data_IF_283160003865
#
_entry.id   IF_283160003865
#
_cell.length_a   1.000
_cell.length_b   1.000
_cell.length_c   1.000
_cell.angle_alpha   90.00
_cell.angle_beta   90.00
_cell.angle_gamma   90.00
#
_symmetry.space_group_name_H-M   'P 1'
#
loop_
_entity.id
_entity.type
_entity.pdbx_description
1 polymer ?
#
# COMPACT_ATOMS: atom_id res chain seq x y z
N UNK A 1 -18.85 2.25 -10.76
CA UNK A 1 -17.92 1.46 -10.02
C UNK A 1 -17.34 0.40 -10.85
N UNK A 2 -15.90 0.67 -11.27
CA UNK A 2 -15.05 0.06 -12.07
C UNK A 2 -14.96 -1.25 -11.26
N UNK A 3 -15.10 -2.30 -12.34
CA UNK A 3 -14.98 -3.71 -11.60
C UNK A 3 -13.65 -3.63 -11.22
N UNK A 4 -13.38 -4.09 -9.74
CA UNK A 4 -12.48 -4.56 -9.51
C UNK A 4 -12.35 -6.46 -9.37
N UNK A 5 -11.73 -6.95 -10.53
CA UNK A 5 -11.40 -8.24 -10.42
C UNK A 5 -11.01 -8.93 -9.12
N UNK A 6 -11.26 -10.00 -9.11
CA UNK A 6 -11.15 -10.58 -7.97
C UNK A 6 -10.17 -11.92 -8.18
N UNK A 7 -9.56 -12.45 -9.16
CA UNK A 7 -9.24 -12.74 -10.26
C UNK A 7 -7.80 -12.88 -10.54
N UNK A 8 -6.87 -13.50 -9.30
CA UNK A 8 -4.95 -13.47 -9.68
C UNK A 8 -5.18 -14.15 -9.71
N UNK A 9 -5.67 -15.26 -10.31
CA UNK A 9 -5.68 -16.39 -11.29
C UNK A 9 -4.43 -16.60 -12.72
N UNK A 10 -3.88 -15.36 -13.10
CA UNK A 10 -3.49 -14.98 -14.15
C UNK A 10 -2.06 -14.34 -14.35
N UNK A 11 -1.34 -14.73 -13.08
CA UNK A 11 -0.31 -14.58 -13.14
C UNK A 11 0.58 -15.78 -12.11
N UNK A 12 1.50 -16.69 -13.14
CA UNK A 12 2.54 -17.37 -13.13
C UNK A 12 2.07 -18.26 -11.64
N UNK A 13 2.27 -19.94 -11.96
CA UNK A 13 1.66 -20.94 -10.55
C UNK A 13 2.93 -20.79 -9.96
N UNK A 14 4.30 -20.42 -10.28
CA UNK A 14 5.28 -20.40 -9.05
C UNK A 14 5.01 -19.99 -8.08
N UNK A 15 4.84 -20.24 -7.06
CA UNK A 15 4.39 -20.06 -5.59
C UNK A 15 4.49 -18.08 -5.49
N UNK A 16 2.92 -17.19 -5.70
CA UNK A 16 3.58 -16.59 -5.88
C UNK A 16 3.37 -15.73 -4.40
N UNK A 17 4.10 -15.21 -3.52
CA UNK A 17 4.35 -14.25 -2.63
C UNK A 17 3.17 -13.77 -1.59
N UNK A 18 1.83 -13.37 -3.05
CA UNK A 18 1.04 -12.19 -3.22
C UNK A 18 0.21 -13.23 -2.53
N UNK A 19 0.04 -14.87 -2.85
CA UNK A 19 -0.99 -15.69 -1.91
C UNK A 19 -0.73 -15.46 -0.43
N UNK A 20 0.71 -16.45 0.01
CA UNK A 20 1.07 -15.69 1.26
C UNK A 20 0.73 -14.28 2.15
N UNK A 21 0.67 -13.04 1.16
CA UNK A 21 0.37 -11.67 1.77
C UNK A 21 -0.98 -11.87 1.76
N UNK A 22 -1.85 -12.19 1.11
CA UNK A 22 -3.69 -12.08 1.30
C UNK A 22 -4.04 -12.83 1.99
N UNK A 23 -3.10 -14.20 2.50
CA UNK A 23 -3.58 -15.34 3.40
C UNK A 23 -3.50 -13.94 5.09
N UNK A 24 -2.46 -13.43 5.21
CA UNK A 24 -1.72 -12.89 6.19
C UNK A 24 -2.78 -11.30 6.13
N UNK A 25 -2.78 -10.17 5.45
CA UNK A 25 -3.64 -9.31 5.33
C UNK A 25 -5.19 -10.09 5.73
N UNK A 26 -5.49 -11.01 5.41
CA UNK A 26 -6.93 -11.40 5.52
C UNK A 26 -7.22 -11.74 6.96
N UNK A 27 -5.92 -12.66 7.40
CA UNK A 27 -6.22 -13.30 8.60
C UNK A 27 -5.91 -12.98 9.89
N UNK A 28 -4.67 -12.03 10.01
CA UNK A 28 -3.73 -11.28 10.98
C UNK A 28 -3.62 -10.00 10.52
N UNK A 29 -3.45 -9.42 9.09
CA UNK A 29 -3.55 -8.19 9.11
C UNK A 29 -1.63 -7.89 9.87
N UNK A 30 -1.82 -6.49 9.90
CA UNK A 30 0.02 -6.03 10.53
C UNK A 30 -0.39 -4.89 11.47
N UNK A 31 0.42 -5.10 12.42
CA UNK A 31 1.17 -3.84 13.70
C UNK A 31 1.76 -2.59 12.99
N UNK A 32 1.92 -1.53 13.30
CA UNK A 32 2.85 -0.62 13.07
C UNK A 32 3.92 -0.93 14.04
N UNK A 33 5.31 -0.60 13.20
CA UNK A 33 6.56 -0.20 13.44
C UNK A 33 7.27 0.12 15.06
N UNK A 34 5.61 1.09 16.05
CA UNK A 34 6.11 0.88 17.21
C UNK A 34 5.09 0.03 18.18
N UNK A 35 4.49 -0.86 17.51
CA UNK A 35 4.71 -2.02 17.86
C UNK A 35 5.44 -3.30 18.03
N UNK A 36 5.41 -3.87 16.58
CA UNK A 36 6.77 -4.78 16.19
C UNK A 36 7.79 -3.72 15.24
N UNK A 37 8.77 -3.78 16.14
CA UNK A 37 9.79 -2.78 15.51
C UNK A 37 10.19 -3.24 13.73
N UNK A 38 10.49 -2.99 12.70
CA UNK A 38 11.38 -4.05 11.86
C UNK A 38 12.74 -3.68 11.66
N UNK A 39 13.55 -4.31 12.52
CA UNK A 39 14.88 -4.03 13.03
C UNK A 39 15.40 -5.39 12.96
N UNK A 40 14.66 -6.38 13.50
CA UNK A 40 14.94 -7.51 13.78
C UNK A 40 13.65 -8.75 13.94
N UNK A 41 14.01 -9.94 13.46
CA UNK A 41 12.64 -11.11 13.91
C UNK A 41 11.85 -11.20 14.99
N UNK A 42 10.61 -10.75 14.93
CA UNK A 42 10.04 -10.74 16.00
C UNK A 42 10.13 -12.03 16.87
N UNK A 43 10.36 -12.03 18.39
CA UNK A 43 9.90 -13.39 19.27
C UNK A 43 8.79 -14.07 19.87
N UNK A 44 7.83 -12.93 19.81
CA UNK A 44 6.45 -12.70 20.00
C UNK A 44 5.62 -11.88 18.73
N UNK A 45 4.19 -12.20 18.36
CA UNK A 45 3.71 -11.57 17.15
C UNK A 45 2.13 -11.91 17.80
N UNK A 46 1.79 -11.75 19.07
CA UNK A 46 0.94 -11.76 19.95
C UNK A 46 0.97 -10.75 20.72
N UNK A 47 1.71 -9.96 20.86
CA UNK A 47 1.77 -8.60 21.76
C UNK A 47 3.13 -7.45 21.01
N UNK A 48 3.23 -5.96 21.80
CA UNK A 48 4.36 -5.69 21.26
C UNK A 48 5.25 -6.05 21.55
N UNK A 49 6.63 -5.52 21.41
CA UNK A 49 7.86 -5.87 21.85
C UNK A 49 7.95 -4.80 23.57
N UNK A 50 7.33 -3.52 23.36
CA UNK A 50 6.89 -2.71 24.58
C UNK A 50 5.70 -3.05 25.33
N UNK A 51 5.56 -2.55 26.34
CA UNK A 51 4.06 -2.97 27.41
C UNK A 51 3.74 -1.54 27.16
N UNK A 52 4.10 -0.68 27.10
CA UNK A 52 2.90 0.67 26.06
C UNK A 52 2.49 0.47 24.64
N UNK A 53 2.48 -0.39 24.48
CA UNK A 53 2.29 -0.65 22.86
C UNK A 53 0.88 -1.00 22.50
N UNK A 54 0.66 -0.46 21.68
CA UNK A 54 -0.59 -0.85 21.51
C UNK A 54 -1.06 -1.69 20.17
N UNK A 55 -1.54 -2.99 20.57
CA UNK A 55 -1.43 -3.78 19.80
C UNK A 55 -2.57 -4.11 18.92
N UNK A 56 -2.69 -2.75 17.68
CA UNK A 56 -3.83 -2.77 16.96
C UNK A 56 -3.77 -3.53 15.49
N UNK A 57 -4.41 -4.37 15.33
CA UNK A 57 -4.46 -5.03 13.81
C UNK A 57 -4.99 -3.92 13.12
N UNK A 58 -4.12 -3.29 12.25
CA UNK A 58 -4.04 -2.73 10.85
C UNK A 58 -4.23 -3.84 9.79
N UNK A 59 -5.92 -3.56 8.73
CA UNK A 59 -5.86 -4.23 7.02
C UNK A 59 -6.30 -5.84 8.09
N UNK A 60 -6.56 -6.04 8.66
CA UNK A 60 -7.67 -7.50 9.64
C UNK A 60 -8.45 -7.66 8.68
N UNK A 61 -8.53 -8.74 7.53
CA UNK A 61 -9.72 -8.97 7.22
C UNK A 61 -10.37 -8.61 5.65
N UNK A 62 -9.08 -7.27 5.51
CA UNK A 62 -8.59 -7.14 4.29
C UNK A 62 -8.55 -7.61 2.86
N UNK A 63 -8.83 -7.53 1.51
CA UNK A 63 -8.18 -8.49 0.85
C UNK A 63 -7.71 -7.38 -0.54
N UNK A 64 -6.65 -8.16 -1.40
CA UNK A 64 -5.95 -7.02 -2.41
C UNK A 64 -7.30 -6.75 -3.49
N UNK A 65 -7.54 -6.11 -4.00
CA UNK A 65 -7.98 -5.96 -5.34
C UNK A 65 -7.41 -5.20 -6.36
N UNK A 66 -7.62 -5.83 -7.75
CA UNK A 66 -6.76 -5.54 -8.92
C UNK A 66 -7.59 -4.44 -9.52
N UNK A 67 -7.34 -2.89 -10.06
CA UNK A 67 -7.60 -2.73 -10.98
C UNK A 67 -6.88 -1.81 -12.17
N UNK A 68 -7.36 -1.83 -13.25
CA UNK A 68 -7.27 -0.79 -14.59
C UNK A 68 -7.88 -0.07 -14.96
N UNK A 69 -6.84 1.55 -15.01
CA UNK A 69 -7.90 2.20 -16.03
C UNK A 69 -6.87 3.65 -16.04
N UNK A 70 -7.45 4.51 -16.66
CA UNK A 70 -7.12 5.99 -16.99
C UNK A 70 -7.43 6.71 -15.69
N UNK A 71 -6.93 8.09 -15.74
CA UNK A 71 -7.12 8.74 -14.78
C UNK A 71 -8.36 9.35 -13.51
N UNK A 72 -9.28 9.10 -14.61
CA UNK A 72 -10.62 8.78 -14.05
C UNK A 72 -11.13 7.98 -12.65
N UNK A 73 -10.39 6.79 -13.59
CA UNK A 73 -10.64 5.55 -12.97
C UNK A 73 -9.69 5.35 -11.39
N UNK A 74 -8.30 5.82 -11.64
CA UNK A 74 -7.55 6.15 -10.74
C UNK A 74 -8.46 6.54 -9.44
N UNK A 75 -8.81 8.24 -9.83
CA UNK A 75 -9.44 9.12 -8.82
C UNK A 75 -10.82 8.25 -8.55
N UNK A 76 -11.72 7.47 -8.90
CA UNK A 76 -12.49 6.34 -8.04
C UNK A 76 -12.13 5.61 -7.37
N UNK A 77 -11.28 5.21 -7.76
CA UNK A 77 -10.37 3.79 -6.70
C UNK A 77 -9.63 4.37 -5.66
N UNK A 78 -9.21 5.45 -5.95
CA UNK A 78 -8.97 6.56 -4.32
C UNK A 78 -9.84 7.36 -3.59
N UNK A 79 -11.16 7.79 -4.20
CA UNK A 79 -12.22 7.71 -3.58
C UNK A 79 -13.09 6.67 -2.51
N UNK A 80 -12.74 5.66 -2.91
CA UNK A 80 -13.31 4.44 -2.46
C UNK A 80 -12.26 3.43 -1.68
N UNK A 81 -11.34 3.77 -1.83
CA UNK A 81 -10.47 2.52 -1.73
C UNK A 81 -9.44 3.37 -0.55
N UNK A 82 -8.92 4.20 -0.67
CA UNK A 82 -7.93 5.17 -0.61
C UNK A 82 -6.67 5.04 -1.51
N UNK A 83 -5.13 4.65 -0.88
CA UNK A 83 -4.04 4.87 -1.18
C UNK A 83 -4.02 3.56 -2.20
N UNK A 84 -3.60 4.16 -3.36
CA UNK A 84 -3.49 2.46 -4.88
C UNK A 84 -1.96 2.44 -5.10
N UNK A 85 -1.25 1.15 -5.22
CA UNK A 85 -0.04 0.98 -5.39
C UNK A 85 -0.48 0.47 -7.03
N UNK A 86 0.11 1.37 -7.81
CA UNK A 86 0.40 1.08 -8.81
C UNK A 86 2.13 -0.16 -9.47
N UNK A 87 1.48 -0.86 -10.39
CA UNK A 87 2.79 -1.77 -10.97
C UNK A 87 3.72 -1.53 -10.72
N UNK A 88 4.60 -0.16 -10.86
CA UNK A 88 6.09 0.25 -10.93
C UNK A 88 6.54 0.48 -9.62
N UNK A 89 5.97 0.33 -8.42
CA UNK A 89 6.32 0.64 -7.09
C UNK A 89 5.35 1.78 -6.33
N UNK A 90 4.96 2.86 -7.20
CA UNK A 90 4.14 4.09 -6.60
C UNK A 90 3.17 3.79 -5.89
N UNK A 91 2.99 4.57 -5.21
CA UNK A 91 1.61 4.75 -4.31
C UNK A 91 1.06 6.16 -4.55
N UNK A 92 -0.08 6.14 -4.92
CA UNK A 92 -0.67 7.41 -5.02
C UNK A 92 -1.36 7.41 -4.13
N UNK A 93 -1.56 8.59 -3.22
CA UNK A 93 -2.43 8.79 -2.29
C UNK A 93 -3.14 10.18 -2.44
N UNK A 94 -3.73 10.45 -3.64
CA UNK A 94 -4.14 11.67 -3.82
C UNK A 94 -3.94 11.85 -5.42
N UNK A 95 -4.26 13.50 -5.31
CA UNK A 95 -4.40 13.93 -6.30
C UNK A 95 -4.71 15.85 -5.39
N UNK A 96 -3.65 16.91 -6.79
CA UNK A 96 -3.86 18.23 -6.64
C UNK A 96 -4.18 18.52 -7.72
N UNK A 97 -5.18 19.47 -8.20
CA UNK A 97 -5.01 19.75 -9.39
C UNK A 97 -4.93 18.94 -10.76
N UNK A 98 -3.82 19.24 -11.39
CA UNK A 98 -3.04 18.62 -12.25
C UNK A 98 -1.93 17.67 -12.21
N UNK A 99 -1.76 17.38 -10.86
CA UNK A 99 -0.45 16.29 -10.30
C UNK A 99 -1.30 15.12 -9.66
N UNK A 100 -0.56 14.25 -9.16
CA UNK A 100 -0.64 13.04 -8.40
C UNK A 100 -0.01 13.47 -7.29
N UNK A 101 -0.33 13.10 -6.14
CA UNK A 101 0.54 13.32 -4.97
C UNK A 101 0.62 11.41 -4.71
N UNK A 102 1.99 11.40 -4.56
CA UNK A 102 2.64 9.99 -4.90
C UNK A 102 4.08 9.71 -3.79
N UNK A 103 4.31 8.53 -3.31
CA UNK A 103 4.83 7.88 -2.68
C UNK A 103 6.00 6.94 -3.29
N UNK A 104 7.12 7.54 -3.90
CA UNK A 104 7.99 6.56 -4.17
C UNK A 104 9.27 5.95 -3.02
N UNK A 105 9.81 4.34 -3.87
CA UNK A 105 10.74 3.98 -3.12
C UNK A 105 12.04 5.53 -3.42
N UNK A 106 12.98 5.70 -2.91
CA UNK A 106 13.93 6.00 -3.17
C UNK A 106 15.37 5.48 -2.28
N UNK A 107 16.78 5.68 -2.66
CA UNK A 107 17.82 5.11 -2.08
C UNK A 107 18.22 6.09 -1.46
N UNK A 108 18.03 5.48 0.21
CA UNK A 108 19.41 6.70 0.99
C UNK A 108 20.52 6.40 0.86
N UNK A 109 21.42 7.63 0.40
CA UNK A 109 22.47 7.94 -0.02
C UNK A 109 23.87 7.11 0.79
N UNK A 110 24.39 6.18 0.44
CA UNK A 110 24.99 5.73 1.37
C UNK A 110 26.16 5.99 1.41
N UNK A 111 26.87 6.97 2.31
CA UNK A 111 28.16 7.65 2.54
C UNK A 111 29.08 6.55 2.89
N UNK A 112 29.60 5.61 1.79
CA UNK A 112 30.80 4.81 2.05
C UNK A 112 32.06 5.29 2.67
N UNK A 113 32.10 5.38 4.66
CA UNK A 113 33.35 6.04 4.50
C UNK A 113 34.13 4.25 4.52
N UNK A 114 35.04 4.36 3.78
CA UNK A 114 36.18 3.57 3.11
C UNK A 114 37.07 2.85 4.75
N UNK A 115 36.51 2.11 4.97
CA UNK A 115 36.90 1.20 6.27
C UNK A 115 36.59 0.02 6.15
N UNK A 116 36.96 -1.06 5.83
CA UNK A 116 36.67 -2.51 5.48
C UNK A 116 37.72 -3.08 4.14
N UNK A 117 38.44 -3.83 5.37
CA UNK A 117 39.73 -4.44 4.53
C UNK A 117 39.00 -5.29 4.02
N UNK A 118 39.35 -5.91 2.23
CA UNK A 118 38.45 -6.45 1.87
C UNK A 118 38.71 -8.45 1.85
N UNK A 119 39.56 -8.81 3.10
CA UNK A 119 39.73 -10.22 3.54
C UNK A 119 39.17 -11.32 4.39
N UNK A 120 37.85 -10.70 4.60
CA UNK A 120 36.99 -11.21 5.23
C UNK A 120 35.58 -11.40 5.06
N UNK A 121 35.12 -12.20 3.86
CA UNK A 121 33.50 -12.50 4.08
C UNK A 121 33.31 -13.71 2.85
N UNK A 122 33.35 -14.67 2.88
CA UNK A 122 33.25 -15.71 1.60
C UNK A 122 31.63 -16.25 1.60
N UNK A 123 31.07 -15.50 2.23
CA UNK A 123 29.44 -15.59 1.89
C UNK A 123 28.89 -14.18 1.28
N UNK A 124 28.37 -13.71 0.16
CA UNK A 124 27.75 -12.82 -0.29
C UNK A 124 26.81 -12.52 0.31
N UNK A 125 26.48 -12.17 1.42
CA UNK A 125 25.32 -11.39 2.11
C UNK A 125 24.72 -9.93 1.39
N UNK A 126 23.83 -10.35 0.49
CA UNK A 126 23.32 -8.98 -0.61
C UNK A 126 23.44 -8.11 0.27
N UNK A 127 24.11 -6.91 0.33
CA UNK A 127 23.34 -5.66 1.46
C UNK A 127 22.42 -5.06 1.19
N UNK A 128 21.64 -5.31 1.86
CA UNK A 128 19.98 -4.58 1.37
C UNK A 128 20.40 -3.31 1.44
N UNK A 129 20.16 -2.96 0.53
CA UNK A 129 20.56 -1.38 0.14
C UNK A 129 19.51 -0.75 0.78
N UNK A 130 19.44 0.75 2.06
CA UNK A 130 18.80 1.13 2.97
C UNK A 130 18.01 2.36 1.83
N UNK A 131 16.34 2.05 2.04
CA UNK A 131 15.95 2.99 1.30
C UNK A 131 14.53 3.72 2.06
N UNK A 132 14.38 4.81 1.58
CA UNK A 132 12.77 5.73 2.13
C UNK A 132 11.92 5.94 1.14
N UNK A 133 11.03 6.10 1.88
CA UNK A 133 9.92 6.78 0.94
C UNK A 133 9.66 8.17 1.05
N UNK A 134 9.58 8.69 -0.58
CA UNK A 134 9.53 9.80 -0.45
C UNK A 134 8.43 10.63 -0.93
N UNK A 135 7.88 11.41 -0.59
CA UNK A 135 6.32 12.20 -0.72
C UNK A 135 6.91 13.02 -1.90
N UNK A 136 6.02 13.03 -3.68
CA UNK A 136 6.26 13.72 -4.10
C UNK A 136 4.96 13.94 -5.03
N UNK A 137 5.22 14.55 -6.12
CA UNK A 137 3.82 15.10 -7.10
C UNK A 137 4.32 14.22 -8.35
N UNK A 138 3.59 14.13 -9.12
CA UNK A 138 4.34 13.84 -10.62
C UNK A 138 2.25 14.18 -11.34
N UNK A 139 3.30 14.66 -12.87
CA UNK A 139 1.45 15.19 -13.66
C UNK A 139 0.35 14.07 -13.99
N UNK A 140 -1.00 14.24 -13.68
CA UNK A 140 -1.95 13.53 -14.53
C UNK A 140 -1.53 13.03 -15.57
N UNK A 141 -0.65 13.70 -16.57
CA UNK A 141 -0.45 13.28 -18.00
C UNK A 141 0.77 12.57 -17.60
N UNK A 142 1.45 11.88 -17.26
CA UNK A 142 2.63 11.00 -16.41
C UNK A 142 2.14 9.69 -16.77
N UNK A 143 0.66 9.22 -16.90
CA UNK A 143 0.26 7.63 -16.66
C UNK A 143 -1.28 8.12 -17.74
N UNK A 144 -1.62 7.67 -18.74
CA UNK A 144 -2.40 7.43 -19.52
C UNK A 144 -3.60 6.14 -19.17
N UNK A 145 -3.01 5.34 -19.23
CA UNK A 145 -3.48 4.14 -18.46
C UNK A 145 -2.60 3.40 -17.35
N UNK A 146 -3.19 2.65 -16.51
CA UNK A 146 -1.75 2.02 -15.22
C UNK A 146 -3.25 0.66 -14.92
N UNK A 147 -2.03 -0.41 -14.63
CA UNK A 147 -2.77 -0.92 -13.83
C UNK A 147 -1.96 -1.27 -12.18
N UNK A 148 -2.66 -1.38 -11.02
CA UNK A 148 -2.66 -0.90 -10.01
C UNK A 148 -3.24 -2.30 -8.58
N UNK A 149 -3.13 -1.90 -7.61
CA UNK A 149 -3.88 -2.60 -6.48
C UNK A 149 -4.07 -1.77 -5.43
N UNK A 150 -5.43 -2.03 -4.74
CA UNK A 150 -5.93 -1.84 -3.71
C UNK A 150 -6.36 -2.34 -2.13
N UNK A 151 -6.31 -2.70 -1.44
CA UNK A 151 -7.03 -3.30 -0.57
C UNK A 151 -8.00 -2.67 -0.06
N UNK A 152 -9.22 -4.06 0.15
CA UNK A 152 -10.74 -3.66 0.71
C UNK A 152 -11.17 -4.32 1.37
N UNK A 153 -12.31 -4.11 2.13
CA UNK A 153 -12.88 -5.14 3.09
C UNK A 153 -14.37 -4.24 3.09
N UNK A 154 -15.04 -5.58 3.81
CA UNK A 154 -16.55 -5.39 3.31
C UNK A 154 -17.19 -3.84 4.13
N UNK A 155 -16.41 -3.22 5.29
CA UNK A 155 -16.58 -1.99 5.32
C UNK A 155 -16.23 -0.63 4.75
N UNK A 156 -15.51 -0.55 3.95
CA UNK A 156 -14.52 -0.01 2.32
C UNK A 156 -15.94 0.20 2.00
N UNK A 157 -16.31 -0.90 1.45
CA UNK A 157 -17.70 -0.53 0.07
C UNK A 157 -18.82 -0.30 1.37
N UNK A 158 -19.01 -0.20 2.09
CA UNK A 158 -20.36 0.02 2.81
C UNK A 158 -19.99 2.03 3.42
N UNK A 159 -18.41 2.38 3.73
CA UNK A 159 -18.33 3.96 3.86
C UNK A 159 -18.46 4.40 2.17
N UNK A 160 -18.34 3.70 1.54
CA UNK A 160 -18.32 4.40 -0.30
C UNK A 160 -19.76 4.28 -0.26
N UNK A 161 -20.48 3.50 -0.18
CA UNK A 161 -22.17 3.51 -0.04
C UNK A 161 -22.79 4.38 0.58
N UNK A 162 -22.50 4.62 1.90
CA UNK A 162 -23.35 5.71 2.82
C UNK A 162 -22.71 7.31 2.32
N UNK A 163 -21.52 6.99 1.98
CA UNK A 163 -20.73 8.77 1.23
C UNK A 163 -21.59 9.12 0.37
N UNK A 164 -21.93 8.38 -0.96
CA UNK A 164 -22.87 8.52 -1.87
C UNK A 164 -24.06 9.06 -0.78
N UNK A 165 -25.10 8.46 -0.76
CA UNK A 165 -26.29 8.10 0.07
C UNK A 165 -26.40 9.81 0.71
N UNK A 166 -24.84 9.62 1.16
CA UNK A 166 -24.82 11.24 2.11
C UNK A 166 -25.00 12.67 1.40
N UNK A 167 -23.87 11.96 0.29
CA UNK A 167 -23.97 13.23 -1.11
C UNK A 167 -25.17 13.38 -1.83
N UNK A 168 -26.12 12.31 -2.00
CA UNK A 168 -27.46 12.34 -2.73
C UNK A 168 -28.31 13.14 -2.43
N UNK A 169 -28.60 12.52 -0.94
CA UNK A 169 -29.60 12.83 -0.47
C UNK A 169 -29.82 13.88 0.44
N UNK A 170 -28.43 14.49 0.95
CA UNK A 170 -28.71 15.37 1.91
C UNK A 170 -27.71 16.35 1.21
N UNK A 171 -27.20 16.62 0.33
CA UNK A 171 -26.89 18.10 -0.46
C UNK A 171 -27.80 18.62 -1.31
N UNK A 172 -29.05 18.21 -2.16
CA UNK A 172 -29.91 18.81 -2.53
C UNK A 172 -31.19 19.17 -1.60
N UNK A 173 -31.10 18.73 -0.43
CA UNK A 173 -31.98 18.86 0.77
C UNK A 173 -31.62 20.21 1.57
N UNK A 174 -30.50 20.25 1.92
CA UNK A 174 -29.69 22.22 1.95
C UNK A 174 -29.76 22.92 1.03
N UNK A 175 -29.73 22.72 -0.08
CA UNK A 175 -30.34 23.99 -1.03
C UNK A 175 -32.19 24.61 -1.34
N UNK A 176 -32.58 23.68 -0.37
CA UNK A 176 -34.03 24.52 -0.39
C UNK A 176 -34.46 25.16 0.85
#
# INVERSE_FOLDING_TARGET
>A
IPALTCDIETVDPTISIDAYFEYVLHKSGFVGADCIPNTEVPADTTKCSEAAGNYKKNFENYKQAVFKGKPDTIKQVLINFGAARIYNGTVIVGWDAENWVTVEEAPIPVVVTPTRNVDEDPEGETDLLPYEYVLGTKPISTWDEVQGFVFNNGFTALRAALGLIAAVLVLPALLL
#
